data_IF_461322633091
#
_entry.id   IF_461322633091
#
_cell.length_a   1.000
_cell.length_b   1.000
_cell.length_c   1.000
_cell.angle_alpha   90.00
_cell.angle_beta   90.00
_cell.angle_gamma   90.00
#
_symmetry.space_group_name_H-M   'P 1'
#
loop_
_entity.id
_entity.type
_entity.pdbx_description
1 polymer ?
#
# COMPACT_ATOMS: atom_id res chain seq x y z
N UNK A 1 -10.93 -12.52 5.71
CA UNK A 1 -11.79 -12.65 4.41
C UNK A 1 -10.03 -13.65 3.61
N UNK A 2 -9.90 -14.49 2.69
CA UNK A 2 -9.35 -15.00 2.26
C UNK A 2 -9.37 -14.58 0.70
N UNK A 3 -9.36 -13.77 -0.01
CA UNK A 3 -9.21 -12.74 -1.19
C UNK A 3 -8.95 -13.93 -1.77
N UNK A 4 -9.03 -14.27 -3.05
CA UNK A 4 -8.56 -15.12 -4.10
C UNK A 4 -7.89 -14.46 -4.76
N UNK A 5 -6.31 -15.52 -5.48
CA UNK A 5 -5.97 -14.83 -6.30
C UNK A 5 -6.20 -13.34 -7.71
N UNK A 6 -7.21 -14.67 -7.96
CA UNK A 6 -7.95 -14.52 -9.46
C UNK A 6 -9.37 -13.39 -9.27
N UNK A 7 -9.64 -12.48 -7.75
CA UNK A 7 -10.38 -11.66 -7.85
C UNK A 7 -10.29 -10.72 -8.18
N UNK A 8 -11.27 -10.32 -9.27
CA UNK A 8 -11.30 -8.89 -9.77
C UNK A 8 -12.03 -7.97 -8.63
N UNK A 9 -12.02 -6.80 -9.56
CA UNK A 9 -12.03 -5.22 -8.64
C UNK A 9 -14.22 -5.51 -8.61
N UNK A 10 -14.77 -5.20 -7.48
CA UNK A 10 -16.22 -4.84 -7.52
C UNK A 10 -16.69 -3.90 -8.09
N UNK A 11 -17.81 -3.99 -8.36
CA UNK A 11 -18.25 -2.29 -8.92
C UNK A 11 -18.69 -1.55 -8.50
N UNK A 12 -18.71 -1.40 -6.71
CA UNK A 12 -18.40 -0.49 -5.60
C UNK A 12 -17.09 -0.14 -5.68
N UNK A 13 -16.01 -1.14 -6.04
CA UNK A 13 -14.19 -0.75 -6.07
C UNK A 13 -13.67 0.18 -7.20
N UNK A 14 -14.69 -0.25 -8.62
CA UNK A 14 -14.24 0.57 -9.46
C UNK A 14 -15.27 2.01 -8.88
N UNK A 15 -15.64 2.45 -8.94
CA UNK A 15 -16.97 3.76 -8.56
C UNK A 15 -15.91 4.19 -7.58
N UNK A 16 -15.54 3.63 -6.50
CA UNK A 16 -14.93 4.53 -5.40
C UNK A 16 -12.91 4.59 -6.15
N UNK A 17 -12.27 3.85 -7.24
CA UNK A 17 -11.08 4.05 -7.50
C UNK A 17 -11.22 4.98 -8.37
N UNK A 18 -12.19 5.14 -9.58
CA UNK A 18 -12.87 6.20 -10.63
C UNK A 18 -12.98 7.28 -9.24
N UNK A 19 -13.64 7.54 -8.43
CA UNK A 19 -13.46 8.84 -7.48
C UNK A 19 -12.44 8.91 -7.05
N UNK A 20 -11.57 8.46 -6.33
CA UNK A 20 -10.09 8.71 -5.86
C UNK A 20 -9.35 9.28 -6.93
N UNK A 21 -9.57 8.51 -8.08
CA UNK A 21 -8.45 8.86 -9.30
C UNK A 21 -8.44 10.74 -9.58
N UNK A 22 -9.59 10.87 -9.38
CA UNK A 22 -9.96 12.29 -10.17
C UNK A 22 -9.50 13.36 -9.27
N UNK A 23 -8.38 13.25 -8.14
CA UNK A 23 -8.48 14.06 -7.32
C UNK A 23 -6.81 13.69 -7.19
N UNK A 24 -5.93 12.70 -8.03
CA UNK A 24 -4.98 12.61 -8.03
C UNK A 24 -3.89 13.10 -9.59
N UNK A 25 -3.25 13.83 -9.25
CA UNK A 25 -2.17 14.10 -10.06
C UNK A 25 -1.87 12.91 -11.06
N UNK A 26 -1.23 13.49 -12.38
CA UNK A 26 -0.51 12.17 -13.24
C UNK A 26 0.80 11.89 -12.55
N UNK A 27 1.20 10.50 -12.48
CA UNK A 27 2.45 9.93 -12.31
C UNK A 27 3.06 9.99 -13.16
N UNK A 28 4.49 10.21 -13.19
CA UNK A 28 5.27 9.49 -13.65
C UNK A 28 5.92 7.91 -14.22
N UNK A 29 5.45 6.77 -13.19
CA UNK A 29 5.12 5.52 -13.39
C UNK A 29 4.08 4.74 -12.49
N UNK A 30 3.54 4.29 -12.83
CA UNK A 30 2.48 3.47 -11.99
C UNK A 30 2.92 1.96 -12.17
N UNK A 31 3.31 1.95 -10.72
CA UNK A 31 3.37 0.21 -10.63
C UNK A 31 2.14 -0.65 -10.05
N UNK A 32 2.37 -1.74 -10.31
CA UNK A 32 0.97 -2.58 -9.84
C UNK A 32 1.26 -3.49 -9.09
N UNK A 33 0.64 -4.65 -7.97
CA UNK A 33 1.00 -6.20 -7.89
C UNK A 33 0.10 -6.40 -9.56
N UNK A 34 0.81 -8.00 -9.46
CA UNK A 34 0.70 -8.67 -10.73
C UNK A 34 -1.21 -9.34 -10.65
N UNK A 35 -1.81 -9.13 -9.56
CA UNK A 35 -3.49 -9.33 -9.20
C UNK A 35 -3.91 -8.35 -10.06
N UNK A 36 -5.57 -9.02 -10.73
CA UNK A 36 -6.25 -8.68 -11.39
C UNK A 36 -6.67 -7.20 -10.37
N UNK A 37 -7.11 -7.41 -9.05
CA UNK A 37 -7.76 -6.21 -8.70
C UNK A 37 -6.92 -4.85 -8.83
N UNK A 38 -5.55 -5.17 -8.65
CA UNK A 38 -4.78 -3.83 -8.67
C UNK A 38 -4.30 -3.19 -9.80
N UNK A 39 -4.26 -4.19 -10.72
CA UNK A 39 -4.16 -3.45 -12.33
C UNK A 39 -5.63 -2.96 -12.52
N UNK A 40 -6.91 -3.45 -12.49
CA UNK A 40 -8.23 -2.59 -12.38
C UNK A 40 -8.10 -1.54 -11.57
N UNK A 41 -7.90 -1.58 -10.38
CA UNK A 41 -7.64 0.04 -9.42
C UNK A 41 -6.89 0.80 -10.07
N UNK A 42 -5.64 0.33 -10.84
CA UNK A 42 -5.05 1.56 -11.63
C UNK A 42 -6.06 1.94 -13.06
N UNK A 43 -6.54 1.19 -13.47
CA UNK A 43 -7.47 1.44 -14.60
C UNK A 43 -8.42 2.41 -14.18
N UNK A 44 -9.25 2.20 -13.31
CA UNK A 44 -10.31 2.81 -12.80
C UNK A 44 -9.99 3.69 -12.14
N UNK A 45 -9.12 4.06 -11.73
CA UNK A 45 -8.25 5.43 -11.32
C UNK A 45 -7.65 6.44 -12.22
N UNK A 46 -7.85 5.99 -14.11
CA UNK A 46 -7.41 6.50 -15.37
C UNK A 46 -6.29 6.47 -15.48
N UNK A 47 -5.28 5.31 -14.51
CA UNK A 47 -3.80 5.21 -15.09
C UNK A 47 -3.84 3.48 -15.72
N UNK A 48 -2.73 3.75 -16.62
CA UNK A 48 -1.95 3.02 -17.27
C UNK A 48 -1.08 2.08 -16.46
N UNK A 49 -1.07 1.00 -16.01
CA UNK A 49 0.07 0.30 -14.95
C UNK A 49 1.46 0.07 -15.94
N UNK A 50 2.39 0.83 -15.83
CA UNK A 50 3.68 0.82 -16.52
C UNK A 50 4.53 -0.36 -15.90
N UNK A 51 4.30 -0.92 -14.93
CA UNK A 51 5.23 -1.96 -14.63
C UNK A 51 4.04 -2.49 -13.40
N UNK A 52 4.50 -4.45 -13.15
CA UNK A 52 3.88 -5.23 -12.62
C UNK A 52 4.80 -5.89 -11.74
N UNK A 53 5.04 -6.01 -10.47
CA UNK A 53 5.80 -6.33 -9.35
C UNK A 53 4.46 -7.36 -8.92
N UNK A 54 5.45 -8.72 -8.86
CA UNK A 54 4.50 -10.26 -8.17
C UNK A 54 4.69 -9.68 -6.64
N UNK A 55 5.80 -9.02 -6.24
CA UNK A 55 6.28 -9.29 -4.62
C UNK A 55 5.45 -8.06 -4.14
N UNK A 56 4.26 -7.48 -4.50
CA UNK A 56 3.60 -6.52 -4.52
C UNK A 56 2.11 -7.41 -4.53
N UNK A 57 1.92 -8.67 -4.68
CA UNK A 57 0.61 -9.53 -4.59
C UNK A 57 0.28 -10.29 -3.56
N UNK A 58 1.08 -10.79 -2.97
CA UNK A 58 0.66 -11.62 -1.96
C UNK A 58 1.71 -11.47 -0.68
N UNK A 59 0.95 -11.65 0.92
CA UNK A 59 1.70 -11.92 1.54
C UNK A 59 2.05 -13.55 2.03
N UNK A 60 3.37 -13.63 2.24
CA UNK A 60 3.68 -15.09 2.88
C UNK A 60 2.79 -15.72 4.02
N UNK A 61 2.57 -17.56 3.99
CA UNK A 61 1.52 -17.70 4.50
C UNK A 61 2.15 -17.31 6.09
N UNK A 62 3.14 -17.07 6.71
CA UNK A 62 3.66 -17.23 7.90
C UNK A 62 3.46 -15.56 8.21
N UNK A 63 3.05 -14.74 7.59
CA UNK A 63 3.26 -13.27 8.19
C UNK A 63 1.67 -12.85 7.83
N UNK A 64 0.78 -13.54 6.98
CA UNK A 64 -0.77 -13.40 6.90
C UNK A 64 -1.08 -14.44 8.18
N UNK A 65 -0.74 -15.03 8.89
CA UNK A 65 -0.83 -15.91 9.73
C UNK A 65 -0.50 -15.33 11.48
N UNK A 66 0.42 -14.23 11.10
CA UNK A 66 1.14 -13.28 12.22
C UNK A 66 0.15 -12.32 12.30
N UNK A 67 -0.41 -11.59 10.98
CA UNK A 67 -0.94 -10.65 11.11
C UNK A 67 -2.64 -11.21 11.10
N UNK A 68 -3.34 -11.22 12.19
CA UNK A 68 -4.72 -11.32 11.95
C UNK A 68 -5.65 -9.69 11.47
N UNK A 69 -6.44 -9.66 10.82
CA UNK A 69 -7.27 -8.73 10.36
C UNK A 69 -8.66 -8.35 11.27
N UNK A 70 -9.08 -7.70 10.91
CA UNK A 70 -8.81 -5.89 11.06
C UNK A 70 -7.52 -5.90 12.45
N UNK A 71 -6.87 -4.69 12.03
CA UNK A 71 -5.61 -4.85 12.98
C UNK A 71 -5.45 -3.06 12.97
N UNK A 72 -4.57 -2.41 13.99
CA UNK A 72 -4.17 -1.27 14.14
C UNK A 72 -2.81 -1.14 13.63
N UNK A 73 -2.10 -0.06 13.26
CA UNK A 73 -0.76 0.17 12.37
C UNK A 73 0.21 0.17 13.74
N UNK A 74 -0.45 0.71 14.87
CA UNK A 74 0.44 0.47 15.68
C UNK A 74 0.36 -1.04 16.29
N UNK A 75 -0.30 -2.10 16.34
CA UNK A 75 -0.49 -3.33 16.67
C UNK A 75 0.75 -4.30 15.46
N UNK A 76 0.65 -4.05 14.00
CA UNK A 76 1.37 -3.97 13.00
C UNK A 76 2.70 -3.72 13.55
N UNK A 77 2.88 -2.79 13.96
CA UNK A 77 4.37 -2.25 14.70
C UNK A 77 4.75 -3.18 15.67
N UNK A 78 4.12 -3.41 16.65
CA UNK A 78 3.95 -4.76 17.54
C UNK A 78 4.58 -6.18 16.87
N UNK A 79 3.80 -6.36 16.07
CA UNK A 79 3.83 -7.48 15.72
C UNK A 79 5.19 -7.87 14.45
N UNK A 80 5.58 -6.72 14.03
CA UNK A 80 6.79 -6.85 13.08
C UNK A 80 7.90 -6.93 13.46
N UNK A 81 8.06 -5.90 14.78
CA UNK A 81 9.39 -6.20 16.05
C UNK A 81 9.66 -7.51 16.37
N UNK A 82 8.73 -8.01 16.99
CA UNK A 82 8.66 -9.32 17.85
C UNK A 82 8.38 -10.91 16.46
N UNK A 83 8.16 -10.19 15.41
CA UNK A 83 8.10 -11.62 14.56
C UNK A 83 8.94 -11.14 13.12
N UNK A 84 10.23 -12.33 13.36
CA UNK A 84 10.92 -12.20 12.47
C UNK A 84 10.30 -12.53 10.76
N UNK A 85 9.72 -13.27 10.34
CA UNK A 85 9.26 -13.24 9.23
C UNK A 85 8.41 -11.75 8.97
N UNK A 86 7.74 -11.25 9.61
CA UNK A 86 7.07 -10.21 9.42
C UNK A 86 8.16 -8.91 9.16
N UNK A 87 8.82 -8.63 10.21
CA UNK A 87 10.20 -7.70 10.04
C UNK A 87 10.94 -8.20 8.61
N UNK A 88 11.13 -9.60 8.39
CA UNK A 88 11.85 -9.05 7.66
C UNK A 88 11.04 -8.81 5.73
N UNK A 89 9.57 -9.69 6.19
CA UNK A 89 9.04 -9.14 4.59
C UNK A 89 8.59 -7.40 4.73
N UNK A 90 8.09 -7.18 6.07
CA UNK A 90 8.69 -5.41 5.97
C UNK A 90 9.78 -4.55 5.52
N UNK A 91 11.04 -5.20 5.54
CA UNK A 91 12.09 -4.94 5.17
C UNK A 91 12.22 -5.45 3.55
N UNK A 92 11.75 -6.23 3.22
CA UNK A 92 11.86 -6.66 1.99
C UNK A 92 10.93 -5.47 1.09
N UNK A 93 9.71 -5.43 1.26
CA UNK A 93 8.82 -4.58 0.63
C UNK A 93 9.95 -3.43 0.51
N UNK A 94 10.12 -2.43 1.79
CA UNK A 94 10.95 -1.25 1.98
C UNK A 94 11.90 -1.31 1.25
N UNK A 95 12.81 -2.35 0.65
CA UNK A 95 13.59 -1.97 -0.11
C UNK A 95 12.77 -1.88 -1.68
N UNK A 96 11.88 -2.61 -2.30
CA UNK A 96 11.37 -2.66 -3.20
C UNK A 96 10.95 -1.11 -3.82
N UNK A 97 9.97 -0.13 -2.99
CA UNK A 97 9.62 0.73 -2.65
C UNK A 97 10.98 1.98 -3.10
N UNK A 98 11.73 1.65 -2.01
CA UNK A 98 13.17 2.52 -1.81
C UNK A 98 13.45 2.61 -3.35
N UNK A 99 13.58 1.06 -3.96
CA UNK A 99 14.84 1.10 -5.73
C UNK A 99 13.14 1.72 -6.12
N UNK A 100 12.61 1.86 -6.28
CA UNK A 100 11.44 2.60 -6.80
C UNK A 100 11.39 4.42 -6.89
N UNK A 101 11.74 4.62 -5.39
CA UNK A 101 11.86 6.16 -5.33
C UNK A 101 13.04 6.45 -5.49
N UNK A 102 14.53 5.87 -5.99
CA UNK A 102 15.61 6.05 -6.60
C UNK A 102 15.51 5.75 -7.71
N UNK A 103 14.70 5.74 -8.86
CA UNK A 103 14.00 5.56 -10.33
C UNK A 103 13.74 7.31 -10.29
N UNK A 104 13.03 7.72 -9.08
CA UNK A 104 12.61 8.95 -9.15
C UNK A 104 13.57 10.21 -9.27
N UNK A 105 13.88 11.17 -10.17
CA UNK A 105 14.22 12.31 -10.29
C UNK A 105 13.37 13.52 -10.13
N UNK A 106 13.93 14.57 -9.65
CA UNK A 106 13.40 15.88 -9.58
C UNK A 106 12.11 15.80 -9.00
N UNK A 107 10.94 16.69 -9.71
CA UNK A 107 9.42 16.67 -9.51
C UNK A 107 8.38 15.09 -9.67
N UNK A 108 9.42 14.42 -10.52
CA UNK A 108 8.84 12.87 -10.96
C UNK A 108 8.08 12.62 -9.16
N UNK A 109 6.96 11.65 -9.83
CA UNK A 109 6.31 10.75 -9.06
C UNK A 109 5.82 9.27 -9.23
N UNK A 110 5.57 8.74 -8.56
CA UNK A 110 5.58 7.12 -8.60
C UNK A 110 4.12 6.59 -8.58
N UNK A 111 3.22 5.91 -8.20
CA UNK A 111 2.01 5.27 -8.28
C UNK A 111 2.07 3.67 -7.72
N UNK A 112 2.19 3.36 -6.50
CA UNK A 112 2.45 1.78 -6.32
C UNK A 112 0.76 1.52 -5.68
N UNK A 113 0.19 0.41 -6.63
CA UNK A 113 -1.07 -0.25 -5.80
C UNK A 113 -0.48 -1.88 -5.62
N UNK A 114 -1.16 -1.87 -4.18
CA UNK A 114 -0.68 -3.01 -3.66
C UNK A 114 -2.13 -3.44 -2.82
N UNK A 115 -1.89 -4.08 -1.71
CA UNK A 115 -3.04 -4.47 -0.77
C UNK A 115 -2.64 -4.66 0.46
N UNK A 116 -3.74 -4.94 1.33
CA UNK A 116 -3.87 -5.13 2.24
C UNK A 116 -3.02 -5.96 3.34
N UNK A 117 -2.52 -5.58 4.65
CA UNK A 117 -1.03 -6.08 4.94
C UNK A 117 -0.13 -6.28 4.52
N UNK A 118 0.17 -5.64 2.80
CA UNK A 118 1.87 -5.24 2.26
C UNK A 118 1.27 -3.48 2.55
N UNK A 119 0.55 -2.98 2.01
CA UNK A 119 1.08 -1.93 1.95
C UNK A 119 1.39 -1.18 3.62
N UNK A 120 0.83 -1.88 4.70
CA UNK A 120 1.03 -1.47 5.77
C UNK A 120 2.61 -2.00 6.39
N UNK A 121 2.78 -3.02 6.32
CA UNK A 121 4.22 -3.78 6.47
C UNK A 121 5.17 -2.91 5.89
N UNK A 122 5.19 -2.71 4.67
CA UNK A 122 5.68 -1.60 3.76
C UNK A 122 6.09 -0.57 4.36
N UNK A 123 4.92 0.14 4.23
CA UNK A 123 5.00 1.88 5.44
C UNK A 123 5.66 1.81 6.59
N UNK A 124 5.57 0.60 7.34
CA UNK A 124 6.30 0.40 8.78
C UNK A 124 7.76 0.30 8.57
N UNK A 125 8.29 -0.66 7.37
CA UNK A 125 9.49 -0.95 7.35
C UNK A 125 10.35 0.05 6.67
N UNK A 126 9.75 1.27 5.72
CA UNK A 126 10.16 2.37 4.94
C UNK A 126 10.44 3.05 5.99
N UNK A 127 9.95 3.16 6.87
CA UNK A 127 9.94 4.32 7.89
C UNK A 127 10.17 4.09 9.48
N UNK A 128 11.04 3.15 9.75
CA UNK A 128 11.08 2.91 10.75
C UNK A 128 11.18 3.82 12.14
N UNK A 129 11.40 4.55 11.63
CA UNK A 129 11.57 5.57 13.08
C UNK A 129 10.06 6.66 13.07
N UNK A 130 8.91 6.10 12.37
CA UNK A 130 7.73 6.58 12.09
C UNK A 130 7.35 6.40 13.75
N UNK A 131 5.98 7.21 13.92
CA UNK A 131 5.14 7.05 14.74
C UNK A 131 3.96 6.47 14.57
N UNK A 132 3.90 5.29 14.50
CA UNK A 132 2.60 3.99 14.29
C UNK A 132 1.53 4.58 15.01
N UNK A 133 1.74 5.03 16.00
CA UNK A 133 0.74 5.62 17.28
C UNK A 133 -0.10 6.54 16.63
N UNK A 134 0.39 7.29 15.87
CA UNK A 134 -0.42 8.30 15.17
C UNK A 134 -1.24 8.01 13.79
N UNK A 135 -0.97 6.78 13.10
CA UNK A 135 -1.14 6.50 11.90
C UNK A 135 -2.80 5.50 12.30
N UNK A 136 -3.34 5.18 13.33
CA UNK A 136 -4.98 4.64 13.35
C UNK A 136 -4.94 3.19 13.14
N UNK A 137 -6.19 3.21 12.41
CA UNK A 137 -6.68 1.88 11.72
C UNK A 137 -6.04 1.26 10.60
N UNK A 138 -5.65 0.11 9.75
CA UNK A 138 -5.01 -0.41 8.91
C UNK A 138 -5.57 0.32 7.70
N UNK A 139 -4.94 0.33 6.55
CA UNK A 139 -5.62 1.11 5.19
C UNK A 139 -6.86 0.37 4.78
N UNK A 140 -7.42 1.47 4.77
CA UNK A 140 -9.18 0.82 3.69
C UNK A 140 -8.77 0.94 2.45
N UNK A 141 -9.70 0.34 1.26
CA UNK A 141 -9.45 0.64 0.14
C UNK A 141 -9.45 2.21 -0.24
N UNK A 142 -8.27 1.70 -1.35
CA UNK A 142 -8.10 3.67 -1.92
C UNK A 142 -7.61 4.04 -1.20
N UNK A 143 -7.07 3.89 0.26
CA UNK A 143 -6.78 4.27 0.97
C UNK A 143 -4.92 4.12 0.77
N UNK A 144 -3.80 5.32 1.30
CA UNK A 144 -2.38 4.78 1.24
C UNK A 144 -1.66 5.61 2.34
N UNK A 145 -0.55 5.72 1.72
CA UNK A 145 0.34 6.59 2.15
C UNK A 145 1.26 7.32 1.19
N UNK A 146 1.66 8.37 1.41
CA UNK A 146 2.38 9.63 0.41
C UNK A 146 3.68 9.39 1.31
N UNK A 147 4.83 9.39 0.53
CA UNK A 147 6.42 9.13 0.96
C UNK A 147 6.98 10.43 0.22
N UNK A 148 7.17 11.45 0.84
CA UNK A 148 8.16 12.52 0.09
C UNK A 148 9.63 12.85 0.75
N UNK A 149 10.11 12.61 -0.49
CA UNK A 149 11.89 12.57 -0.22
C UNK A 149 12.07 14.14 0.31
N UNK A 150 12.52 14.43 1.30
CA UNK A 150 13.68 15.87 1.83
C UNK A 150 14.79 15.69 1.72
N UNK A 151 15.68 15.88 0.75
CA UNK A 151 17.14 16.06 1.18
C UNK A 151 17.58 14.29 1.75
N UNK A 152 18.22 13.95 3.07
CA UNK A 152 18.16 12.54 3.03
C UNK A 152 17.43 11.76 3.41
N UNK A 153 16.41 12.91 4.40
CA UNK A 153 15.01 12.21 4.82
C UNK A 153 13.85 12.08 3.96
N UNK A 154 13.26 10.77 4.45
CA UNK A 154 11.89 10.65 4.21
C UNK A 154 10.54 11.04 5.08
N UNK A 155 9.70 12.10 4.24
CA UNK A 155 8.26 12.11 4.98
C UNK A 155 7.35 11.29 4.60
N UNK A 156 6.18 11.05 6.01
CA UNK A 156 5.23 9.88 5.69
C UNK A 156 3.98 10.69 5.95
N UNK A 157 2.67 10.67 5.16
CA UNK A 157 1.47 11.02 5.08
C UNK A 157 0.68 10.25 4.84
N UNK A 158 -0.30 9.80 6.11
CA UNK A 158 -1.54 8.73 5.59
C UNK A 158 -2.72 9.22 5.20
N UNK A 159 -3.05 8.42 3.59
CA UNK A 159 -3.87 9.32 2.57
C UNK A 159 -5.27 8.63 3.11
N UNK A 160 -6.31 9.36 3.77
CA UNK A 160 -7.26 8.59 4.25
C UNK A 160 -9.06 9.35 3.51
N UNK A 161 -9.80 8.27 3.38
CA UNK A 161 -10.88 8.63 2.80
C UNK A 161 -11.89 9.56 3.70
N UNK A 162 -12.43 10.54 3.24
CA UNK A 162 -13.86 10.59 4.33
C UNK A 162 -14.85 9.66 4.93
N UNK A 163 -15.30 9.22 5.83
CA UNK A 163 -15.57 8.23 6.60
C UNK A 163 -16.75 7.47 5.79
N UNK A 164 -17.63 8.70 5.03
CA UNK A 164 -18.44 7.80 4.20
C UNK A 164 -18.24 7.23 2.88
N UNK A 165 -16.66 7.42 2.68
CA UNK A 165 -16.30 6.90 1.73
C UNK A 165 -15.30 5.31 1.75
N UNK A 166 -15.16 5.35 3.06
CA UNK A 166 -14.28 4.37 3.73
C UNK A 166 -15.14 3.37 3.47
N UNK A 167 -15.06 2.34 2.34
CA UNK A 167 -14.90 0.78 2.71
C UNK A 167 -14.23 -0.14 3.44
N UNK A 168 -14.55 -0.11 4.39
CA UNK A 168 -13.75 -1.53 5.93
C UNK A 168 -14.56 -2.57 5.70
N UNK A 169 -13.86 -3.37 5.28
CA UNK A 169 -14.20 -4.77 4.98
C UNK A 169 -14.63 -5.34 6.51
N UNK A 170 -15.72 -5.17 6.48
CA UNK A 170 -16.25 -5.98 7.89
C UNK A 170 -16.44 -7.73 7.60
#
# INVERSE_FOLDING_TARGET
MRTKPAQHLSREGVSLARHVGQDLAPFDLVVTSKLPRAIETAIAMGFAADRMNADLGVLPQEVLTATSWPNTLTNMSKIMRDNEPCRRFAQDQAAHWNAILGEMSGNQSALIITHGGIIELGALGLTPDGNPNTWGDAIGYCEGFRFTKQGDGLTCEILRLPDQLRLINS
#
